data_IF_616044746994
#
_entry.id   IF_616044746994
#
_cell.length_a   1.000
_cell.length_b   1.000
_cell.length_c   1.000
_cell.angle_alpha   90.00
_cell.angle_beta   90.00
_cell.angle_gamma   90.00
#
_symmetry.space_group_name_H-M   'P 1'
#
loop_
_entity.id
_entity.type
_entity.pdbx_description
1 polymer ?
#
# COMPACT_ATOMS: atom_id res chain seq x y z
N UNK A 1 -13.33 11.07 -8.61
CA UNK A 1 -13.54 9.67 -8.81
C UNK A 1 -12.21 9.05 -9.01
N UNK A 2 -11.72 8.10 -7.55
CA UNK A 2 -10.29 7.36 -7.40
C UNK A 2 -10.44 6.68 -8.23
N UNK A 3 -9.21 6.23 -9.09
CA UNK A 3 -9.11 5.57 -10.05
C UNK A 3 -8.31 4.69 -9.76
N UNK A 4 -8.54 3.34 -9.51
CA UNK A 4 -7.19 2.24 -8.50
C UNK A 4 -6.95 1.14 -9.64
N UNK A 5 -5.58 1.56 -9.57
CA UNK A 5 -4.75 0.48 -10.22
C UNK A 5 -4.38 -0.69 -9.60
N UNK A 6 -5.27 -1.77 -10.71
CA UNK A 6 -4.80 -2.84 -9.83
C UNK A 6 -3.55 -3.95 -10.81
N UNK A 7 -3.22 -4.88 -10.59
CA UNK A 7 -2.17 -6.12 -11.02
C UNK A 7 -1.98 -7.01 -10.26
N UNK A 8 -2.40 -8.34 -11.23
CA UNK A 8 -1.91 -9.48 -10.76
C UNK A 8 0.03 -9.45 -10.23
N UNK A 9 0.52 -10.18 -9.09
CA UNK A 9 2.03 -10.44 -9.14
C UNK A 9 1.69 -11.92 -9.38
N UNK A 10 3.16 -12.23 -10.56
CA UNK A 10 3.45 -13.18 -10.57
C UNK A 10 4.52 -13.82 -9.94
N UNK A 11 4.06 -13.42 -8.14
CA UNK A 11 5.04 -13.93 -7.41
C UNK A 11 4.20 -14.12 -6.46
N UNK A 12 4.88 -14.77 -5.04
CA UNK A 12 4.01 -14.93 -3.96
C UNK A 12 3.71 -13.86 -3.21
N UNK A 13 2.55 -14.10 -2.05
CA UNK A 13 2.44 -13.13 -1.60
C UNK A 13 3.45 -12.34 -0.71
N UNK A 14 4.36 -12.91 0.19
CA UNK A 14 5.49 -12.32 0.72
C UNK A 14 6.39 -11.16 -0.12
N UNK A 15 6.98 -11.91 -0.97
CA UNK A 15 8.11 -11.75 -2.08
C UNK A 15 7.08 -10.13 -2.63
N UNK A 16 5.49 -10.35 -3.17
CA UNK A 16 4.75 -9.04 -3.87
C UNK A 16 5.10 -7.97 -2.95
N UNK A 17 4.70 -8.68 -1.19
CA UNK A 17 4.53 -7.20 -0.56
C UNK A 17 6.49 -6.86 -0.38
N UNK A 18 7.19 -7.74 -0.21
CA UNK A 18 9.10 -7.10 -0.18
C UNK A 18 8.74 -6.38 -1.52
N UNK A 19 8.64 -6.61 -2.68
CA UNK A 19 8.92 -6.26 -4.09
C UNK A 19 8.35 -4.68 -4.23
N UNK A 20 6.78 -4.63 -3.34
CA UNK A 20 6.04 -3.42 -3.57
C UNK A 20 6.75 -2.16 -2.48
N UNK A 21 7.70 -2.69 -1.67
CA UNK A 21 8.50 -1.80 -0.53
C UNK A 21 9.81 -1.74 -1.09
N UNK A 22 10.52 -2.55 -2.01
CA UNK A 22 11.52 -1.90 -2.85
C UNK A 22 11.38 -1.63 -3.93
N UNK A 23 10.20 -1.47 -4.57
CA UNK A 23 9.97 0.01 -5.59
C UNK A 23 9.68 1.04 -5.17
N UNK A 24 8.97 0.90 -3.52
CA UNK A 24 8.90 2.64 -3.45
C UNK A 24 10.02 3.49 -3.27
N UNK A 25 11.54 2.81 -2.62
CA UNK A 25 12.05 3.03 -2.16
C UNK A 25 13.32 3.38 -3.15
N UNK A 26 12.72 2.31 -4.27
CA UNK A 26 13.67 2.99 -5.89
C UNK A 26 13.05 4.19 -6.67
N UNK A 27 12.02 4.68 -6.53
CA UNK A 27 11.32 5.73 -7.22
C UNK A 27 10.89 6.57 -6.08
N UNK A 28 12.29 6.62 -5.00
CA UNK A 28 12.62 7.98 -3.57
C UNK A 28 11.59 8.20 -2.65
N UNK A 29 10.38 7.20 -2.58
CA UNK A 29 9.89 7.03 -1.36
C UNK A 29 10.37 6.11 -0.15
N UNK A 30 10.32 6.77 0.53
CA UNK A 30 10.15 6.44 1.99
C UNK A 30 9.23 5.02 2.86
N UNK A 31 9.21 4.02 2.98
CA UNK A 31 8.27 2.89 3.63
C UNK A 31 8.53 3.31 4.79
N UNK A 32 7.04 3.79 5.59
CA UNK A 32 6.82 4.40 6.72
C UNK A 32 6.09 3.30 7.90
N UNK A 33 5.30 2.77 7.07
CA UNK A 33 4.60 1.22 7.56
C UNK A 33 4.06 0.31 6.80
N UNK A 34 4.16 -0.91 7.21
CA UNK A 34 3.85 -1.93 6.34
C UNK A 34 3.57 -3.20 7.49
N UNK A 35 1.88 -3.52 7.42
CA UNK A 35 1.19 -3.55 7.91
C UNK A 35 0.16 -5.15 7.92
N UNK A 36 0.31 -6.02 8.16
CA UNK A 36 -0.87 -6.75 8.00
C UNK A 36 -2.22 -6.84 8.74
N UNK A 37 -3.05 -6.25 8.02
CA UNK A 37 -4.41 -6.11 8.03
C UNK A 37 -4.87 -7.15 8.29
N UNK A 38 -5.10 -8.48 7.80
CA UNK A 38 -5.69 -9.88 8.12
C UNK A 38 -5.32 -10.12 9.71
N UNK A 39 -4.17 -9.62 10.03
CA UNK A 39 -3.81 -10.22 11.42
C UNK A 39 -4.09 -9.22 12.48
N UNK A 40 -4.49 -8.11 12.29
CA UNK A 40 -5.58 -7.37 12.99
C UNK A 40 -6.94 -7.55 13.10
N UNK A 41 -7.62 -7.76 11.75
CA UNK A 41 -9.21 -8.15 12.02
C UNK A 41 -9.01 -9.48 12.78
N UNK A 42 -8.10 -10.04 12.39
CA UNK A 42 -7.91 -11.77 13.32
C UNK A 42 -7.96 -11.39 15.11
N UNK A 43 -7.12 -10.05 15.15
CA UNK A 43 -6.90 -10.28 16.74
C UNK A 43 -8.15 -9.48 17.51
N UNK A 44 -8.22 -8.31 16.60
CA UNK A 44 -9.49 -7.87 17.25
C UNK A 44 -10.66 -7.50 17.45
N UNK A 45 -11.61 -9.05 16.31
CA UNK A 45 -12.69 -9.46 15.92
C UNK A 45 -12.52 -10.81 15.89
N UNK A 46 -11.93 -11.53 15.56
CA UNK A 46 -11.46 -12.69 15.69
C UNK A 46 -11.84 -13.76 14.30
N UNK A 47 -11.69 -12.54 13.07
CA UNK A 47 -12.07 -13.27 12.27
C UNK A 47 -11.17 -13.52 11.33
N UNK A 48 -11.12 -14.87 10.35
CA UNK A 48 -9.87 -15.29 9.23
C UNK A 48 -10.40 -14.40 8.23
N UNK A 49 -9.28 -13.88 7.37
CA UNK A 49 -9.02 -13.33 6.33
C UNK A 49 -8.58 -13.54 5.68
N UNK A 50 -8.35 -13.37 3.96
CA UNK A 50 -7.53 -13.89 3.30
C UNK A 50 -6.03 -12.87 3.36
N UNK A 51 -4.53 -13.42 3.37
CA UNK A 51 -4.06 -12.38 3.44
C UNK A 51 -3.68 -11.16 2.76
N UNK A 52 -3.57 -9.78 3.57
CA UNK A 52 -4.25 -8.41 3.06
C UNK A 52 -2.92 -7.70 3.97
N UNK A 53 -2.30 -6.93 3.23
CA UNK A 53 -0.89 -5.78 4.00
C UNK A 53 -1.12 -4.44 3.61
N UNK A 54 -0.88 -3.69 3.44
CA UNK A 54 -1.30 -2.45 3.47
C UNK A 54 0.50 -1.97 3.38
N UNK A 55 0.81 -0.96 2.62
CA UNK A 55 2.46 -0.56 2.61
C UNK A 55 1.83 0.57 2.45
N UNK A 56 2.53 1.78 3.65
CA UNK A 56 2.11 3.44 3.41
C UNK A 56 3.57 3.59 3.15
N UNK A 57 3.98 4.37 1.90
CA UNK A 57 5.15 5.27 1.95
C UNK A 57 4.89 6.69 1.45
N UNK A 58 5.90 7.40 1.27
CA UNK A 58 6.14 8.85 0.99
C UNK A 58 7.21 9.46 0.68
N UNK A 59 7.61 10.06 -0.74
CA UNK A 59 8.58 10.58 -1.09
C UNK A 59 8.40 12.30 -0.33
N UNK A 60 9.43 12.32 -0.28
CA UNK A 60 9.15 14.03 1.00
C UNK A 60 9.02 15.08 0.15
N UNK A 61 9.97 14.81 -1.11
CA UNK A 61 9.66 15.84 -1.97
C UNK A 61 8.23 16.00 -2.35
N UNK A 62 7.55 15.18 -2.82
CA UNK A 62 5.99 15.34 -3.99
C UNK A 62 4.77 15.75 -2.37
N UNK A 63 5.63 15.10 -0.88
CA UNK A 63 4.84 15.40 0.15
C UNK A 63 4.77 17.09 0.24
N UNK A 64 6.17 17.67 0.67
CA UNK A 64 6.53 18.90 0.29
C UNK A 64 5.52 19.88 -0.45
N UNK A 65 5.56 19.51 -1.84
CA UNK A 65 4.56 20.35 -3.01
C UNK A 65 3.78 20.07 -2.80
N UNK A 66 2.72 19.60 -2.27
CA UNK A 66 0.96 19.21 -2.20
C UNK A 66 1.32 19.93 -0.99
N UNK A 67 1.58 19.56 0.13
CA UNK A 67 1.45 20.84 1.53
C UNK A 67 1.64 22.34 1.11
N UNK A 68 2.57 22.47 0.55
CA UNK A 68 2.55 24.23 0.22
C UNK A 68 1.86 24.60 -0.79
N UNK A 69 0.78 23.42 -1.73
CA UNK A 69 -0.63 23.94 -1.98
C UNK A 69 -1.29 23.84 -1.39
N UNK A 70 -1.86 23.12 -0.63
CA UNK A 70 -2.87 22.88 0.44
C UNK A 70 -2.44 22.27 1.32
N UNK A 71 -3.08 22.37 2.78
CA UNK A 71 -2.37 21.38 3.59
C UNK A 71 -4.06 20.35 4.13
N UNK A 72 -4.59 20.62 2.92
CA UNK A 72 -6.00 19.68 3.40
C UNK A 72 -5.43 17.97 2.82
N UNK A 73 -4.48 18.53 1.62
CA UNK A 73 -3.66 17.54 0.92
C UNK A 73 -3.47 16.29 1.84
N UNK A 74 -3.27 16.08 3.19
CA UNK A 74 -2.53 15.56 4.05
C UNK A 74 -3.79 14.54 4.07
N UNK A 75 -4.78 14.60 3.63
CA UNK A 75 -5.75 13.70 3.91
C UNK A 75 -5.64 12.62 2.74
N UNK A 76 -5.49 12.63 1.73
CA UNK A 76 -4.48 11.72 0.53
C UNK A 76 -3.14 11.02 0.75
N UNK A 77 -2.44 11.64 1.48
CA UNK A 77 -0.72 10.85 1.66
C UNK A 77 -0.88 10.42 3.18
N UNK A 78 0.00 9.51 3.36
CA UNK A 78 1.04 8.77 2.85
C UNK A 78 0.56 8.12 1.92
N UNK A 79 1.15 8.13 0.42
CA UNK A 79 0.69 6.85 -0.91
C UNK A 79 0.51 5.44 0.20
N UNK A 80 -0.06 4.53 -0.58
CA UNK A 80 -0.77 3.64 -0.05
C UNK A 80 -0.79 2.52 -1.57
N UNK A 81 -0.01 1.31 -1.02
CA UNK A 81 0.26 0.25 -1.73
C UNK A 81 -0.93 -0.89 -0.94
N UNK A 82 -1.03 -1.93 -1.43
CA UNK A 82 -1.96 -2.61 -1.10
C UNK A 82 -1.46 -4.29 -1.74
N UNK A 83 -1.58 -5.03 -1.04
CA UNK A 83 -1.23 -6.69 -1.43
C UNK A 83 -2.23 -7.34 -1.12
N UNK A 84 -2.79 -8.12 -1.77
CA UNK A 84 -3.78 -9.28 -1.02
C UNK A 84 -4.04 -10.31 -1.50
N UNK A 85 -4.46 -11.90 -1.21
CA UNK A 85 -4.78 -12.97 -2.00
C UNK A 85 -6.02 -12.53 -2.22
N UNK A 86 -6.68 -13.20 -3.76
CA UNK A 86 -7.90 -13.64 -4.30
C UNK A 86 -7.48 -15.17 -4.85
N UNK A 87 -8.49 -15.52 -3.93
CA UNK A 87 -7.87 -17.19 -4.31
C UNK A 87 -6.55 -17.97 -4.23
N UNK A 88 -5.91 -18.22 -5.57
CA UNK A 88 -4.78 -18.72 -5.53
C UNK A 88 -3.61 -17.46 -5.95
N UNK A 89 -4.37 -15.91 -6.38
CA UNK A 89 -3.50 -14.80 -6.94
C UNK A 89 -3.44 -14.26 -5.78
N UNK A 90 -1.93 -13.44 -5.99
CA UNK A 90 -1.82 -12.42 -5.51
C UNK A 90 -1.57 -10.92 -6.07
N UNK A 91 -2.46 -10.15 -5.50
CA UNK A 91 -3.00 -9.08 -5.89
C UNK A 91 -2.18 -8.10 -5.55
N UNK A 92 -1.85 -6.91 -6.66
CA UNK A 92 -1.20 -5.68 -6.08
C UNK A 92 -2.14 -4.10 -6.60
N UNK A 93 -2.65 -3.58 -5.68
CA UNK A 93 -3.50 -2.27 -6.05
C UNK A 93 -2.89 -0.88 -5.46
N UNK A 94 -2.77 0.27 -6.03
CA UNK A 94 -2.40 1.61 -5.34
C UNK A 94 -3.41 2.34 -6.26
N UNK A 95 -3.93 3.82 -5.25
CA UNK A 95 -4.20 4.87 -6.14
C UNK A 95 -3.84 5.15 -7.29
N UNK A 96 -4.66 5.73 -8.55
CA UNK A 96 -3.69 6.72 -9.63
C UNK A 96 -4.55 7.88 -9.49
N UNK A 97 -3.41 9.02 -9.13
CA UNK A 97 -3.99 10.07 -9.18
C UNK A 97 -3.38 10.92 -10.40
#
# INVERSE_FOLDING_TARGET
MVEVLRKEAKVGFDEAVKRVEDACVREGFGVLLTKAVDEILRQKLGVEYPRYTFVLACAPELAKMGLDVSKDVETVFPCSFVVYEDGEKTMVHTHQS
#
